data_IF_980243849119
#
_entry.id   IF_980243849119
#
_cell.length_a   1.000
_cell.length_b   1.000
_cell.length_c   1.000
_cell.angle_alpha   90.00
_cell.angle_beta   90.00
_cell.angle_gamma   90.00
#
_symmetry.space_group_name_H-M   'P 1'
#
loop_
_entity.id
_entity.type
_entity.pdbx_description
1 polymer ?
#
# COMPACT_ATOMS: atom_id res chain seq x y z
N UNK A 1 28.63 43.41 -3.72
CA UNK A 1 28.45 41.77 -3.69
C UNK A 1 27.89 41.77 -2.36
N UNK A 2 27.98 41.61 -1.29
CA UNK A 2 27.20 41.59 -0.20
C UNK A 2 26.23 41.73 0.33
N UNK A 3 25.02 43.05 -0.21
CA UNK A 3 24.07 43.58 0.06
C UNK A 3 23.24 42.32 -1.08
N UNK A 4 23.60 41.26 -2.31
CA UNK A 4 23.18 40.81 -3.33
C UNK A 4 22.95 39.55 -2.62
N UNK A 5 23.75 39.11 -1.72
CA UNK A 5 23.93 37.75 -0.82
C UNK A 5 23.04 37.62 0.38
N UNK A 6 22.62 39.12 1.06
CA UNK A 6 21.84 40.04 2.24
C UNK A 6 20.58 39.21 1.54
N UNK A 7 20.33 39.80 0.38
CA UNK A 7 18.83 40.07 0.03
C UNK A 7 18.46 38.32 -0.60
N UNK A 8 19.40 37.62 -0.88
CA UNK A 8 19.25 36.68 -1.31
C UNK A 8 18.56 35.76 -0.33
N UNK A 9 19.56 35.60 0.94
CA UNK A 9 19.17 35.33 2.29
C UNK A 9 17.62 35.50 3.10
N UNK A 10 17.22 36.75 2.77
CA UNK A 10 16.13 37.70 3.29
C UNK A 10 15.00 36.62 2.80
N UNK A 11 14.81 36.62 1.35
CA UNK A 11 14.28 36.53 0.07
C UNK A 11 13.83 34.79 0.25
N UNK A 12 15.00 34.07 0.73
CA UNK A 12 14.81 32.59 1.32
C UNK A 12 13.79 32.57 2.89
N UNK A 13 14.12 33.52 3.46
CA UNK A 13 13.34 33.50 4.80
C UNK A 13 12.62 33.46 4.68
N UNK A 14 11.76 34.64 3.82
CA UNK A 14 10.63 34.98 3.99
C UNK A 14 9.69 34.52 3.21
N UNK A 15 10.37 33.39 1.88
CA UNK A 15 10.15 32.39 0.80
C UNK A 15 9.08 31.53 1.23
N UNK A 16 10.14 30.55 2.36
CA UNK A 16 10.12 29.31 3.14
C UNK A 16 8.10 29.46 4.14
N UNK A 17 7.99 30.93 5.07
CA UNK A 17 6.76 30.83 5.86
C UNK A 17 5.87 31.31 4.62
N UNK A 18 5.90 31.77 3.70
CA UNK A 18 4.93 32.14 2.68
C UNK A 18 4.48 30.97 1.94
N UNK A 19 5.61 29.64 1.36
CA UNK A 19 5.26 28.44 0.78
C UNK A 19 4.81 27.75 1.90
N UNK A 20 4.89 27.41 3.25
CA UNK A 20 4.17 26.66 3.57
C UNK A 20 2.69 27.55 4.42
N UNK A 21 2.41 28.78 4.35
CA UNK A 21 0.98 29.19 4.47
C UNK A 21 0.60 29.11 3.51
N UNK A 22 0.60 29.01 1.92
CA UNK A 22 0.06 28.67 0.56
C UNK A 22 -0.72 27.44 0.89
N UNK A 23 0.62 26.61 0.92
CA UNK A 23 0.09 25.13 1.30
C UNK A 23 -0.96 24.57 2.28
N UNK A 24 -0.99 25.70 3.26
CA UNK A 24 -2.27 24.75 4.34
C UNK A 24 -2.97 26.11 3.91
N UNK A 25 -3.34 27.31 3.63
CA UNK A 25 -4.44 28.21 3.44
C UNK A 25 -6.18 27.36 2.25
N UNK A 26 -6.25 26.77 3.43
CA UNK A 26 -7.62 26.03 2.81
C UNK A 26 -8.27 27.48 1.60
N UNK A 27 -8.37 26.98 0.17
CA UNK A 27 -9.29 27.47 -0.62
C UNK A 27 -8.74 27.92 -2.35
N UNK A 28 -7.40 28.14 -2.88
CA UNK A 28 -7.69 27.84 -3.95
C UNK A 28 -6.72 26.52 -4.88
N UNK A 29 -7.19 26.38 -5.86
CA UNK A 29 -7.47 25.15 -6.95
C UNK A 29 -6.16 24.84 -7.86
N UNK A 30 -5.52 23.79 -8.13
CA UNK A 30 -4.49 23.07 -9.41
C UNK A 30 -3.60 24.52 -9.68
N UNK A 31 -3.77 25.90 -9.71
CA UNK A 31 -2.15 26.41 -10.00
C UNK A 31 -1.21 26.65 -9.11
N UNK A 32 -1.43 26.20 -8.02
CA UNK A 32 -0.55 26.23 -6.60
C UNK A 32 0.35 24.64 -7.10
N UNK A 33 -0.18 23.65 -7.76
CA UNK A 33 0.14 22.43 -7.61
C UNK A 33 1.32 22.66 -9.10
N UNK A 34 0.98 23.32 -10.00
CA UNK A 34 1.82 23.77 -10.95
C UNK A 34 2.98 24.37 -10.51
N UNK A 35 2.22 25.53 -9.43
CA UNK A 35 3.62 26.29 -9.38
C UNK A 35 4.64 25.64 -8.46
N UNK A 36 4.02 24.62 -7.69
CA UNK A 36 5.23 23.78 -6.98
C UNK A 36 6.12 22.81 -7.53
N UNK A 37 5.32 22.48 -8.64
CA UNK A 37 5.83 21.47 -9.58
C UNK A 37 6.72 22.31 -10.50
N UNK A 38 6.80 23.16 -11.15
CA UNK A 38 7.92 24.22 -11.70
C UNK A 38 8.69 24.85 -10.67
N UNK A 39 8.57 25.08 -9.24
CA UNK A 39 9.86 25.65 -8.21
C UNK A 39 10.91 24.10 -7.76
N UNK A 40 10.01 23.10 -7.96
CA UNK A 40 10.86 21.95 -7.81
C UNK A 40 11.92 21.53 -8.93
N UNK A 41 11.51 21.78 -10.47
CA UNK A 41 12.17 21.37 -11.37
C UNK A 41 12.93 22.70 -11.89
N UNK A 42 12.92 23.95 -11.12
CA UNK A 42 13.92 24.60 -11.19
C UNK A 42 14.92 24.90 -10.59
N UNK A 43 14.54 24.09 -9.19
CA UNK A 43 15.57 23.49 -8.49
C UNK A 43 16.93 22.28 -8.42
N UNK A 44 15.95 21.56 -8.92
CA UNK A 44 16.61 20.25 -10.12
C UNK A 44 17.49 20.93 -11.01
N UNK A 45 16.63 21.68 -11.89
CA UNK A 45 18.17 22.10 -13.18
C UNK A 45 18.69 22.44 -12.50
N UNK A 46 18.57 23.74 -11.45
CA UNK A 46 19.78 24.60 -11.15
C UNK A 46 21.13 23.91 -10.09
N UNK A 47 20.65 22.82 -9.64
CA UNK A 47 21.13 21.61 -8.71
C UNK A 47 22.29 20.98 -10.26
N UNK A 48 21.42 20.81 -11.26
CA UNK A 48 22.10 19.71 -12.35
C UNK A 48 23.31 20.89 -12.81
N UNK A 49 22.93 22.06 -13.26
CA UNK A 49 23.51 22.70 -13.74
C UNK A 49 25.18 23.22 -12.78
N UNK A 50 24.72 23.64 -11.54
CA UNK A 50 25.67 23.55 -10.50
C UNK A 50 26.56 22.12 -10.57
N UNK A 51 26.47 20.93 -10.71
CA UNK A 51 27.15 19.71 -10.47
C UNK A 51 27.71 19.36 -12.09
N UNK A 52 27.12 20.29 -13.34
CA UNK A 52 28.24 20.40 -14.61
C UNK A 52 29.43 20.95 -14.43
N UNK A 53 29.13 22.39 -13.54
CA UNK A 53 29.83 23.49 -13.77
C UNK A 53 31.05 22.76 -12.88
N UNK A 54 30.53 22.08 -11.88
CA UNK A 54 31.51 21.63 -10.89
C UNK A 54 32.11 20.38 -10.80
N UNK A 55 32.21 20.06 -12.13
CA UNK A 55 32.75 18.70 -12.43
C UNK A 55 34.36 18.94 -12.59
N UNK A 56 34.90 18.18 -11.38
CA UNK A 56 36.58 18.04 -11.50
C UNK A 56 37.07 16.80 -12.20
N UNK A 57 37.73 16.37 -13.21
CA UNK A 57 38.31 15.11 -13.87
C UNK A 57 37.76 14.08 -12.83
N UNK A 58 37.84 13.10 -13.54
CA UNK A 58 37.35 11.71 -12.77
C UNK A 58 38.59 10.62 -12.89
N UNK A 59 38.95 10.67 -11.21
CA UNK A 59 39.94 9.44 -11.56
C UNK A 59 39.49 8.47 -10.85
N UNK A 60 39.43 7.11 -11.64
CA UNK A 60 39.18 6.11 -10.76
C UNK A 60 39.47 5.21 -9.91
N UNK A 61 38.86 5.33 -8.53
CA UNK A 61 39.34 4.78 -7.48
C UNK A 61 38.79 2.84 -7.79
N UNK A 62 39.74 2.33 -7.54
CA UNK A 62 39.53 0.47 -7.82
C UNK A 62 38.66 -0.05 -6.94
N UNK A 63 38.24 -0.64 -6.61
CA UNK A 63 37.32 -2.05 -6.14
C UNK A 63 38.31 -2.86 -5.27
N UNK A 64 38.29 -2.88 -4.04
CA UNK A 64 38.72 -3.95 -3.07
C UNK A 64 38.23 -5.20 -3.22
N UNK A 65 39.35 -5.99 -3.76
CA UNK A 65 38.52 -7.94 -3.85
C UNK A 65 38.48 -8.18 -2.53
N UNK A 66 38.28 -9.63 -2.95
CA UNK A 66 37.92 -10.59 -2.11
C UNK A 66 39.14 -10.89 -1.80
N UNK A 67 38.83 -11.72 -0.23
CA UNK A 67 39.90 -12.35 0.49
C UNK A 67 39.52 -13.47 1.27
N UNK A 68 39.61 -14.35 0.88
CA UNK A 68 39.08 -16.23 0.66
C UNK A 68 40.05 -16.69 1.34
N UNK A 69 39.57 -17.48 2.27
CA UNK A 69 40.29 -18.27 3.42
C UNK A 69 41.25 -18.26 4.78
N UNK A 70 41.09 -18.97 5.67
CA UNK A 70 40.15 -20.43 6.06
C UNK A 70 40.02 -20.71 7.35
N UNK A 71 39.01 -21.28 7.68
CA UNK A 71 39.21 -22.71 8.41
C UNK A 71 39.88 -22.93 10.08
N UNK A 72 39.56 -23.58 11.01
CA UNK A 72 38.64 -24.45 11.29
C UNK A 72 38.08 -24.18 12.78
N UNK A 73 36.86 -25.27 13.28
CA UNK A 73 36.51 -25.61 14.43
C UNK A 73 35.31 -25.58 15.07
N UNK A 74 35.05 -27.11 15.60
CA UNK A 74 34.12 -27.82 16.46
C UNK A 74 32.81 -27.27 17.24
N UNK A 75 31.75 -28.35 16.51
CA UNK A 75 31.30 -29.01 17.43
C UNK A 75 29.54 -28.37 18.01
N UNK A 76 28.51 -28.90 17.96
CA UNK A 76 27.07 -29.34 18.61
C UNK A 76 26.40 -27.88 19.06
N UNK A 77 24.79 -28.21 18.19
CA UNK A 77 23.66 -27.54 18.74
C UNK A 77 22.65 -28.25 17.97
N UNK A 78 21.57 -28.53 19.15
CA UNK A 78 20.60 -29.28 19.09
C UNK A 78 19.78 -28.99 18.07
N UNK A 79 18.84 -30.41 17.61
CA UNK A 79 17.45 -30.58 16.91
C UNK A 79 16.51 -29.50 17.26
N UNK A 80 16.32 -28.49 16.07
CA UNK A 80 15.14 -27.68 16.11
C UNK A 80 13.64 -27.95 15.52
N UNK A 81 13.30 -28.95 16.23
CA UNK A 81 11.50 -28.98 16.52
C UNK A 81 11.07 -28.79 14.81
N UNK A 82 9.98 -30.52 14.67
CA UNK A 82 9.41 -30.62 13.18
C UNK A 82 8.45 -28.94 13.11
N UNK A 83 8.77 -28.63 11.83
CA UNK A 83 7.53 -28.02 10.92
C UNK A 83 6.61 -29.11 11.00
N UNK A 84 5.13 -28.53 11.37
CA UNK A 84 4.41 -29.30 10.85
C UNK A 84 3.92 -29.42 9.47
N UNK A 85 4.13 -30.76 8.95
CA UNK A 85 3.98 -31.12 7.28
C UNK A 85 2.73 -30.15 6.85
N UNK A 86 3.49 -29.32 5.54
CA UNK A 86 2.93 -28.95 4.56
C UNK A 86 2.70 -29.80 3.47
N UNK A 87 2.17 -31.21 3.82
CA UNK A 87 1.95 -32.10 2.66
C UNK A 87 0.96 -31.77 2.37
N UNK A 88 0.37 -30.81 1.99
CA UNK A 88 -1.57 -30.60 1.38
C UNK A 88 -0.73 -30.17 0.11
N UNK A 89 -0.59 -30.32 -1.39
CA UNK A 89 -0.93 -29.49 -2.21
C UNK A 89 -0.82 -28.09 -2.44
N UNK A 90 0.19 -26.99 -2.34
CA UNK A 90 -0.19 -25.60 -2.91
C UNK A 90 -1.38 -25.48 -2.91
N UNK A 91 -2.23 -24.15 -2.34
CA UNK A 91 -3.68 -23.96 -2.83
C UNK A 91 -3.24 -23.22 -4.39
N UNK A 92 -3.76 -23.57 -5.09
CA UNK A 92 -3.63 -22.87 -6.48
C UNK A 92 -4.39 -21.39 -6.22
N UNK A 93 -3.31 -20.63 -7.02
CA UNK A 93 -3.67 -18.92 -6.77
C UNK A 93 -5.18 -18.65 -7.83
N UNK A 94 -5.93 -18.19 -7.28
CA UNK A 94 -7.38 -18.01 -7.27
C UNK A 94 -7.72 -16.53 -7.42
N UNK A 95 -8.25 -15.79 -7.84
CA UNK A 95 -8.86 -14.77 -7.90
C UNK A 95 -10.69 -14.62 -8.23
N UNK A 96 -11.11 -14.90 -6.68
CA UNK A 96 -12.64 -15.18 -6.90
C UNK A 96 -12.87 -14.24 -7.14
N UNK A 97 -14.24 -14.14 -8.21
CA UNK A 97 -14.91 -12.70 -8.06
C UNK A 97 -16.35 -12.53 -7.50
N UNK A 98 -15.85 -11.53 -6.51
CA UNK A 98 -17.22 -11.24 -4.95
C UNK A 98 -18.47 -11.69 -5.75
N UNK A 99 -19.14 -11.85 -5.53
CA UNK A 99 -20.75 -11.70 -5.98
C UNK A 99 -21.86 -11.21 -5.11
N UNK A 100 -21.68 -10.96 -3.54
CA UNK A 100 -22.45 -10.50 -2.66
C UNK A 100 -21.82 -10.13 -1.52
N UNK A 101 -22.32 -9.08 -1.13
CA UNK A 101 -21.50 -8.79 0.24
C UNK A 101 -22.55 -8.01 1.31
N UNK A 102 -22.25 -8.59 2.22
CA UNK A 102 -23.67 -8.55 3.95
C UNK A 102 -22.38 -7.22 4.62
N UNK A 103 -22.88 -6.52 4.61
CA UNK A 103 -22.54 -4.97 5.57
C UNK A 103 -23.25 -4.99 7.17
N UNK A 104 -22.43 -5.34 7.97
CA UNK A 104 -22.73 -5.67 9.29
C UNK A 104 -22.84 -4.02 10.46
N UNK A 105 -23.14 -3.61 10.84
CA UNK A 105 -23.42 -2.04 11.59
C UNK A 105 -23.17 -2.16 12.75
N UNK A 106 -22.37 -1.44 13.52
CA UNK A 106 -22.54 -1.41 14.77
C UNK A 106 -22.73 0.23 15.34
N UNK A 107 -24.40 0.30 15.21
CA UNK A 107 -24.79 1.97 15.13
C UNK A 107 -24.72 2.66 14.05
N UNK A 108 -24.04 3.43 13.92
CA UNK A 108 -23.57 4.47 12.62
C UNK A 108 -22.63 3.51 11.99
N UNK A 109 -21.50 2.78 12.69
CA UNK A 109 -20.27 2.82 11.93
C UNK A 109 -20.92 1.07 11.72
N UNK A 110 -19.68 0.68 9.97
CA UNK A 110 -19.45 -0.40 9.69
C UNK A 110 -18.20 -1.23 10.53
N UNK A 111 -18.60 -2.55 11.05
CA UNK A 111 -17.99 -3.04 12.02
C UNK A 111 -17.22 -4.33 11.15
N UNK A 112 -18.33 -4.67 10.74
CA UNK A 112 -18.26 -6.12 9.90
C UNK A 112 -18.53 -6.47 8.86
N UNK A 113 -17.99 -6.92 7.48
CA UNK A 113 -17.70 -6.99 6.55
C UNK A 113 -18.03 -8.63 6.29
N UNK A 114 -19.11 -9.65 5.31
CA UNK A 114 -19.01 -10.76 5.18
C UNK A 114 -18.95 -10.76 3.07
N UNK A 115 -17.92 -11.17 2.81
CA UNK A 115 -18.21 -11.48 1.32
C UNK A 115 -18.83 -12.89 0.55
N UNK A 116 -19.21 -12.63 -0.07
CA UNK A 116 -19.66 -13.94 -0.83
C UNK A 116 -19.39 -14.30 -2.30
N UNK A 117 -19.03 -15.77 -2.78
CA UNK A 117 -18.82 -15.86 -3.93
C UNK A 117 -19.13 -17.02 -4.67
N UNK A 118 -18.93 -18.02 -5.33
CA UNK A 118 -19.26 -19.06 -6.02
C UNK A 118 -18.20 -20.05 -5.25
N UNK A 119 -18.37 -20.52 -4.83
CA UNK A 119 -17.54 -21.70 -4.34
C UNK A 119 -16.88 -22.62 -4.82
N UNK A 120 -15.18 -22.82 -5.13
CA UNK A 120 -14.85 -23.72 -6.83
C UNK A 120 -14.62 -25.36 -6.10
N UNK A 121 -14.66 -25.99 -6.25
CA UNK A 121 -13.79 -27.58 -6.90
C UNK A 121 -12.52 -27.44 -5.91
N UNK A 122 -11.68 -26.82 -5.89
CA UNK A 122 -10.35 -26.34 -5.35
C UNK A 122 -10.35 -25.18 -4.31
N UNK A 123 -11.23 -25.40 -3.03
CA UNK A 123 -11.56 -23.70 -3.11
C UNK A 123 -10.39 -23.57 -2.00
N UNK A 124 -9.47 -22.89 -1.86
CA UNK A 124 -8.69 -22.33 -0.37
C UNK A 124 -9.19 -22.16 0.79
N UNK A 125 -8.88 -23.11 1.72
CA UNK A 125 -9.68 -22.61 3.38
C UNK A 125 -9.10 -21.45 3.91
N UNK A 126 -8.99 -20.76 2.92
CA UNK A 126 -8.13 -19.20 3.83
C UNK A 126 -7.96 -18.28 2.51
N UNK A 127 -8.37 -17.23 2.56
CA UNK A 127 -8.47 -16.16 1.36
C UNK A 127 -7.77 -15.22 2.10
N UNK A 128 -7.15 -14.12 1.13
CA UNK A 128 -6.42 -12.96 1.60
C UNK A 128 -7.27 -12.01 1.26
N UNK A 129 -7.70 -10.54 1.38
CA UNK A 129 -9.03 -9.75 1.64
C UNK A 129 -7.45 -8.21 1.70
N UNK A 130 -8.24 -7.44 0.78
CA UNK A 130 -7.84 -5.86 1.12
C UNK A 130 -8.96 -5.18 0.73
N UNK A 131 -9.52 -4.53 1.95
CA UNK A 131 -10.56 -3.33 1.80
C UNK A 131 -9.93 -2.21 2.08
N UNK A 132 -10.38 -1.38 0.76
CA UNK A 132 -10.25 0.34 1.19
C UNK A 132 -11.15 1.24 0.89
N UNK A 133 -11.52 1.82 2.02
CA UNK A 133 -11.98 2.65 1.67
C UNK A 133 -11.77 4.16 1.03
N UNK A 134 -12.18 4.38 -0.43
CA UNK A 134 -12.34 6.10 -0.57
C UNK A 134 -13.69 6.51 -1.11
N UNK A 135 -13.96 7.68 -0.38
CA UNK A 135 -14.70 8.77 -0.40
C UNK A 135 -16.38 7.65 0.17
N UNK A 136 -16.92 7.42 -0.67
CA UNK A 136 -18.75 6.66 -0.85
C UNK A 136 -17.97 5.41 -1.13
N UNK A 137 -16.93 4.94 -1.73
CA UNK A 137 -16.61 3.40 -2.10
C UNK A 137 -15.99 2.50 -1.43
N UNK A 138 -15.92 1.63 -1.22
CA UNK A 138 -15.63 0.38 -0.28
C UNK A 138 -14.77 -1.07 -1.24
N UNK A 139 -13.73 -0.50 -1.52
CA UNK A 139 -13.07 -1.52 -2.62
C UNK A 139 -12.34 -2.59 -2.18
N UNK A 140 -13.26 -3.72 -3.08
CA UNK A 140 -12.85 -5.01 -1.90
C UNK A 140 -11.68 -5.95 -3.23
N UNK A 141 -10.72 -6.36 -2.56
CA UNK A 141 -9.95 -7.36 -3.80
C UNK A 141 -9.48 -8.38 -2.91
N UNK A 142 -9.85 -9.66 -3.51
CA UNK A 142 -10.35 -10.78 -2.75
C UNK A 142 -8.93 -11.75 -3.73
N UNK A 143 -8.33 -12.30 -2.78
CA UNK A 143 -7.21 -13.43 -3.56
C UNK A 143 -6.66 -14.92 -2.51
N UNK A 144 -6.98 -15.98 -3.42
CA UNK A 144 -6.91 -17.05 -2.84
C UNK A 144 -5.40 -17.86 -3.16
N UNK A 145 -4.75 -18.59 -2.33
CA UNK A 145 -3.79 -19.00 -2.17
C UNK A 145 -2.55 -17.96 -2.11
N UNK A 146 -0.85 -18.57 -2.63
CA UNK A 146 -0.06 -17.35 -2.11
C UNK A 146 -0.13 -15.88 -2.72
N UNK A 147 -0.09 -14.96 -2.01
CA UNK A 147 0.26 -13.82 -2.36
C UNK A 147 1.81 -13.41 -2.61
N UNK A 148 1.41 -12.85 -4.26
CA UNK A 148 3.07 -12.36 -4.26
C UNK A 148 3.34 -10.88 -3.84
N UNK A 149 3.88 -10.60 -2.99
CA UNK A 149 4.57 -9.43 -2.50
C UNK A 149 4.18 -8.98 -1.13
N UNK A 150 4.72 -7.95 -0.54
CA UNK A 150 4.41 -7.82 0.91
C UNK A 150 3.53 -6.79 0.99
N UNK A 151 2.32 -6.91 1.34
CA UNK A 151 1.08 -6.19 1.17
C UNK A 151 0.65 -5.90 2.43
N UNK A 152 1.22 -4.37 3.33
CA UNK A 152 0.58 -4.00 4.39
C UNK A 152 -0.84 -4.10 5.52
N UNK A 153 -1.38 -3.80 4.22
CA UNK A 153 -3.16 -3.98 4.31
C UNK A 153 -3.91 -4.95 4.13
N UNK A 154 -3.26 -6.07 3.60
CA UNK A 154 -4.00 -7.66 3.68
C UNK A 154 -3.94 -8.38 4.50
N UNK A 155 -5.38 -8.60 4.83
CA UNK A 155 -5.86 -9.59 5.68
C UNK A 155 -6.13 -10.71 5.74
N UNK A 156 -5.56 -11.96 6.07
CA UNK A 156 -5.72 -13.48 5.47
C UNK A 156 -6.89 -13.94 6.18
N UNK A 157 -7.58 -14.43 5.85
CA UNK A 157 -9.19 -15.14 6.71
C UNK A 157 -9.40 -16.54 6.43
N UNK A 158 -9.83 -17.19 6.80
CA UNK A 158 -10.51 -18.50 6.97
C UNK A 158 -11.68 -18.15 5.63
N UNK A 159 -11.69 -19.39 4.97
CA UNK A 159 -12.70 -19.59 4.40
C UNK A 159 -14.16 -20.44 4.64
N UNK A 160 -15.29 -19.83 4.44
CA UNK A 160 -16.42 -21.03 4.76
C UNK A 160 -17.39 -21.08 3.82
N UNK A 161 -17.13 -22.55 3.42
CA UNK A 161 -18.03 -22.69 2.22
C UNK A 161 -19.46 -23.97 2.82
N UNK A 162 -20.68 -23.32 2.56
CA UNK A 162 -22.07 -24.00 2.59
C UNK A 162 -22.70 -23.76 1.39
N UNK A 163 -22.60 -25.26 1.20
CA UNK A 163 -23.14 -25.24 -0.51
C UNK A 163 -22.10 -25.19 -0.95
N UNK A 164 -22.49 -24.08 -2.41
CA UNK A 164 -22.36 -23.77 -3.61
C UNK A 164 -21.32 -22.49 -3.39
N UNK A 165 -21.81 -21.88 -2.39
CA UNK A 165 -20.97 -20.48 -1.46
C UNK A 165 -20.30 -20.47 -1.03
N UNK A 166 -18.86 -20.05 -1.13
CA UNK A 166 -17.94 -19.65 -0.38
C UNK A 166 -18.33 -18.18 0.56
N UNK A 167 -18.01 -18.41 1.59
CA UNK A 167 -17.91 -16.81 2.44
C UNK A 167 -17.06 -16.40 3.76
N UNK A 168 -16.32 -15.30 3.52
CA UNK A 168 -15.47 -14.90 4.18
C UNK A 168 -16.23 -13.73 5.32
N UNK A 169 -15.88 -13.66 6.39
CA UNK A 169 -16.07 -13.08 7.48
C UNK A 169 -14.63 -12.12 7.86
N UNK A 170 -14.82 -10.36 7.61
CA UNK A 170 -13.82 -9.31 7.64
C UNK A 170 -14.21 -8.66 8.99
N UNK A 171 -13.90 -8.81 10.16
CA UNK A 171 -13.97 -7.76 10.98
C UNK A 171 -12.76 -6.39 10.90
N UNK A 172 -13.63 -5.43 10.91
CA UNK A 172 -12.61 -4.41 9.88
C UNK A 172 -12.33 -3.40 11.33
N UNK A 173 -10.95 -3.11 11.25
CA UNK A 173 -9.86 -2.65 12.39
C UNK A 173 -10.32 -1.32 12.68
N UNK A 174 -10.53 -0.33 11.77
CA UNK A 174 -11.50 0.58 12.14
C UNK A 174 -12.79 0.63 11.63
N UNK A 175 -13.62 1.08 12.77
CA UNK A 175 -15.04 1.00 12.13
C UNK A 175 -15.09 2.72 10.93
N UNK A 176 -15.82 2.23 9.90
CA UNK A 176 -15.86 3.27 9.30
C UNK A 176 -17.46 3.43 9.35
N UNK A 177 -17.63 5.11 9.16
CA UNK A 177 -19.00 5.81 8.99
C UNK A 177 -19.68 5.34 8.04
N UNK A 178 -20.67 4.53 8.83
CA UNK A 178 -21.71 4.34 7.60
C UNK A 178 -22.89 5.17 7.42
N UNK A 179 -22.46 6.40 6.77
CA UNK A 179 -23.72 7.15 6.15
C UNK A 179 -24.32 6.39 5.44
N UNK A 180 -25.63 5.86 5.48
CA UNK A 180 -26.26 5.33 4.78
C UNK A 180 -27.12 4.97 3.75
N UNK A 181 -26.71 5.57 2.59
CA UNK A 181 -27.78 5.66 1.19
C UNK A 181 -26.49 6.42 0.20
N UNK A 182 -25.02 5.82 0.82
CA UNK A 182 -24.27 5.94 -0.78
C UNK A 182 -23.14 5.16 -0.36
N UNK A 183 -22.72 4.26 0.89
CA UNK A 183 -21.64 3.54 0.70
C UNK A 183 -21.95 2.31 -0.87
N UNK A 184 -20.82 2.55 -1.39
CA UNK A 184 -20.95 1.20 -2.65
C UNK A 184 -19.55 0.27 -2.30
N UNK A 185 -20.45 -1.09 -2.06
CA UNK A 185 -19.56 -2.31 -2.27
C UNK A 185 -18.84 -1.81 -3.66
N UNK A 186 -17.58 -2.44 -3.90
CA UNK A 186 -16.80 -2.41 -5.13
C UNK A 186 -16.33 -3.03 -5.25
N UNK A 187 -15.89 -3.99 -6.49
CA UNK A 187 -14.49 -5.09 -6.80
C UNK A 187 -13.21 -4.16 -7.23
N UNK A 188 -12.04 -4.18 -5.69
CA UNK A 188 -11.28 -3.18 -6.37
C UNK A 188 -10.77 -3.56 -7.37
N UNK A 189 -10.46 -4.89 -8.17
CA UNK A 189 -10.14 -4.86 -9.50
C UNK A 189 -10.90 -4.33 -10.99
N UNK A 190 -11.77 -4.84 -11.45
CA UNK A 190 -12.45 -4.62 -11.98
C UNK A 190 -13.63 -3.05 -11.66
N UNK A 191 -13.58 -2.09 -10.37
CA UNK A 191 -14.26 -0.98 -10.18
C UNK A 191 -16.34 -1.57 -10.60
N UNK A 192 -16.55 -2.40 -10.46
CA UNK A 192 -18.04 -2.99 -10.78
C UNK A 192 -18.36 -2.94 -9.61
N UNK A 193 -20.00 -2.68 -9.20
CA UNK A 193 -20.35 -2.59 -7.97
C UNK A 193 -20.75 -3.97 -7.90
N UNK A 194 -20.49 -4.72 -6.11
CA UNK A 194 -21.07 -5.55 -5.81
C UNK A 194 -22.36 -5.52 -5.31
N UNK A 195 -23.72 -5.96 -5.32
CA UNK A 195 -24.70 -5.89 -4.85
C UNK A 195 -24.49 -6.08 -3.17
N UNK A 196 -25.57 -5.58 -2.69
CA UNK A 196 -25.72 -5.72 -1.16
C UNK A 196 -26.81 -6.69 -0.79
N UNK A 197 -26.21 -7.91 0.10
CA UNK A 197 -27.23 -8.80 0.63
C UNK A 197 -27.64 -7.99 2.43
N UNK A 198 -29.07 -8.47 2.79
CA UNK A 198 -29.30 -8.03 3.80
C UNK A 198 -29.48 -9.02 5.06
#
# INVERSE_FOLDING_TARGET
MFVFAYLLGVSWLLLSPVCVWLLFARGYAKLVRAAAAATLAALEGATIALAYVQAPPTTPVAAPAAVSTPVPGSVSAPAVVAAPSAGGAPCPVMLPKPQSVRLTRDGTRLSELTIYWPASAHECGTAAVLVRHQGHRLRIWLHEGALPGQHGDVTTRPVHVDGHTAALDLRLPAPLPARPRHLLAVDGRTGHPIPLTH
#
